data_IF_545961369848
#
_entry.id   IF_545961369848
#
_cell.length_a   1.000
_cell.length_b   1.000
_cell.length_c   1.000
_cell.angle_alpha   90.00
_cell.angle_beta   90.00
_cell.angle_gamma   90.00
#
_symmetry.space_group_name_H-M   'P 1'
#
loop_
_entity.id
_entity.type
_entity.pdbx_description
1 polymer ?
#
# COMPACT_ATOMS: atom_id res chain seq x y z
N UNK A 1 9.09 8.01 -20.94
CA UNK A 1 8.03 7.62 -20.31
C UNK A 1 8.47 8.33 -18.52
N UNK A 2 7.60 9.14 -18.53
CA UNK A 2 7.62 9.82 -17.33
C UNK A 2 7.14 8.80 -15.77
N UNK A 3 7.59 9.30 -14.83
CA UNK A 3 7.65 8.27 -13.72
C UNK A 3 7.22 9.01 -12.14
N UNK A 4 6.61 8.83 -11.52
CA UNK A 4 6.18 8.93 -10.39
C UNK A 4 6.40 7.73 -9.16
N UNK A 5 6.88 8.52 -8.41
CA UNK A 5 7.28 7.83 -7.00
C UNK A 5 6.60 8.82 -6.08
N UNK A 6 5.66 7.74 -5.40
CA UNK A 6 4.18 8.04 -4.97
C UNK A 6 4.16 7.61 -3.46
N UNK A 7 5.10 8.35 -2.39
CA UNK A 7 5.42 8.10 -1.17
C UNK A 7 4.39 8.45 0.17
N UNK A 8 4.06 7.65 1.22
CA UNK A 8 3.17 8.45 2.03
C UNK A 8 3.38 6.85 3.01
N UNK A 9 2.78 7.42 4.58
CA UNK A 9 2.94 6.92 5.33
C UNK A 9 2.14 5.88 5.78
N UNK A 10 2.35 4.23 6.31
CA UNK A 10 1.46 3.17 6.50
C UNK A 10 -0.03 3.66 6.73
N UNK A 11 -1.01 3.05 6.32
CA UNK A 11 -2.45 3.30 6.66
C UNK A 11 -2.99 4.89 6.03
N UNK A 12 -1.96 5.58 5.71
CA UNK A 12 -2.49 6.88 5.51
C UNK A 12 -3.58 7.30 4.21
N UNK A 13 -3.46 6.32 3.11
CA UNK A 13 -4.55 5.95 2.08
C UNK A 13 -5.38 4.71 2.15
N UNK A 14 -6.89 5.21 2.20
CA UNK A 14 -7.65 3.67 1.61
C UNK A 14 -7.33 3.23 0.36
N UNK A 15 -7.42 1.70 0.23
CA UNK A 15 -7.05 1.46 -1.42
C UNK A 15 -7.94 2.18 -2.76
N UNK A 16 -8.63 2.58 -2.10
CA UNK A 16 -9.80 3.40 -3.02
C UNK A 16 -9.14 5.04 -3.26
N UNK A 17 -9.09 5.30 -1.76
CA UNK A 17 -8.44 6.55 -1.97
C UNK A 17 -6.60 6.45 -2.73
N UNK A 18 -6.02 5.13 -2.45
CA UNK A 18 -5.00 5.08 -3.49
C UNK A 18 -5.25 4.85 -5.23
N UNK A 19 -6.26 3.93 -5.23
CA UNK A 19 -6.19 3.99 -6.87
C UNK A 19 -7.07 5.51 -7.75
N UNK A 20 -7.71 5.86 -6.67
CA UNK A 20 -7.67 7.21 -6.75
C UNK A 20 -7.08 8.26 -7.13
N UNK A 21 -5.66 8.23 -6.05
CA UNK A 21 -4.49 9.02 -6.76
C UNK A 21 -3.80 8.32 -7.53
N UNK A 22 -3.56 7.32 -8.48
CA UNK A 22 -2.61 6.76 -9.20
C UNK A 22 -3.24 7.40 -10.49
N UNK A 23 -4.31 7.21 -10.62
CA UNK A 23 -5.61 7.80 -11.39
C UNK A 23 -5.63 9.33 -12.14
N UNK A 24 -5.30 10.11 -10.49
CA UNK A 24 -5.54 11.44 -11.10
C UNK A 24 -3.94 12.04 -10.96
N UNK A 25 -3.22 11.64 -10.45
CA UNK A 25 -1.37 12.14 -10.92
C UNK A 25 -1.27 11.69 -12.44
N UNK A 26 -1.80 10.23 -12.57
CA UNK A 26 -1.38 10.17 -14.25
C UNK A 26 -2.61 11.39 -15.41
N UNK A 27 -3.64 11.17 -14.76
CA UNK A 27 -4.62 12.43 -15.88
C UNK A 27 -3.67 13.62 -15.53
N UNK A 28 -3.14 14.33 -14.45
CA UNK A 28 -2.65 15.93 -14.02
C UNK A 28 -1.12 15.79 -15.49
N UNK A 29 -0.27 14.78 -14.84
CA UNK A 29 0.88 14.62 -15.67
C UNK A 29 0.59 14.30 -17.11
N UNK A 30 -0.41 14.01 -17.89
CA UNK A 30 -0.79 13.93 -18.99
C UNK A 30 -1.09 15.49 -19.38
N UNK A 31 -1.93 16.44 -18.93
CA UNK A 31 -2.34 17.01 -19.55
C UNK A 31 -1.36 18.24 -19.08
N UNK A 32 0.00 18.28 -18.18
CA UNK A 32 0.78 19.06 -18.14
C UNK A 32 2.00 18.97 -18.75
N UNK A 33 1.97 17.70 -19.82
CA UNK A 33 2.59 17.99 -21.20
C UNK A 33 1.46 17.66 -22.00
N UNK A 34 0.40 18.18 -22.34
CA UNK A 34 -0.82 18.98 -23.40
C UNK A 34 -0.79 17.76 -24.00
N UNK A 35 -1.35 17.08 -23.49
CA UNK A 35 -2.12 15.62 -24.06
C UNK A 35 -3.22 15.37 -23.66
N UNK A 36 -4.48 14.90 -24.30
CA UNK A 36 -5.52 14.43 -23.41
C UNK A 36 -5.12 12.96 -22.71
N UNK A 37 -6.02 13.14 -21.29
CA UNK A 37 -5.68 11.96 -20.62
C UNK A 37 -6.19 10.95 -21.56
N UNK A 38 -7.33 10.86 -22.08
CA UNK A 38 -8.28 9.63 -23.34
C UNK A 38 -7.15 9.63 -24.33
N UNK A 39 -5.80 10.11 -24.86
CA UNK A 39 -4.64 9.50 -25.50
C UNK A 39 -4.09 8.13 -25.61
N UNK A 40 -3.72 7.75 -26.41
CA UNK A 40 -2.86 6.81 -26.69
C UNK A 40 -1.05 6.87 -25.59
N UNK A 41 -1.14 7.66 -25.31
CA UNK A 41 0.12 8.66 -24.34
C UNK A 41 -0.04 8.07 -22.38
N UNK A 42 -0.93 7.75 -22.21
CA UNK A 42 -1.46 7.31 -21.03
C UNK A 42 -1.05 6.15 -20.39
N UNK A 43 -1.02 5.20 -20.96
CA UNK A 43 0.06 3.44 -20.80
C UNK A 43 1.55 3.82 -20.22
N UNK A 44 1.74 5.21 -20.83
CA UNK A 44 3.60 5.28 -21.11
C UNK A 44 3.73 6.24 -19.28
N UNK A 45 2.91 6.49 -18.81
CA UNK A 45 2.89 7.17 -17.63
C UNK A 45 3.09 6.07 -16.39
N UNK A 46 3.97 6.15 -15.64
CA UNK A 46 4.15 5.39 -14.50
C UNK A 46 4.26 5.82 -13.10
N UNK A 47 3.14 5.53 -12.18
CA UNK A 47 3.01 5.55 -10.85
C UNK A 47 3.15 4.66 -9.75
N UNK A 48 4.01 5.03 -9.10
CA UNK A 48 4.42 3.96 -8.20
C UNK A 48 4.31 3.79 -6.30
N UNK A 49 2.96 3.47 -6.28
CA UNK A 49 2.32 4.03 -4.76
C UNK A 49 3.67 2.76 -4.03
N UNK A 50 4.05 3.48 -2.72
CA UNK A 50 4.51 3.43 -2.20
C UNK A 50 4.63 3.44 -0.49
N UNK A 51 3.74 2.70 0.47
CA UNK A 51 3.75 2.80 1.79
C UNK A 51 5.02 2.53 2.25
N UNK A 52 5.34 3.54 3.20
CA UNK A 52 6.57 3.45 4.02
C UNK A 52 6.24 2.97 5.52
N UNK A 53 6.78 2.13 5.93
CA UNK A 53 6.36 1.62 7.30
C UNK A 53 6.56 3.07 7.99
N UNK A 54 5.20 2.38 9.26
CA UNK A 54 5.64 2.81 10.71
C UNK A 54 6.78 3.20 11.51
N UNK A 55 7.26 4.07 11.80
CA UNK A 55 8.81 4.32 12.17
C UNK A 55 10.19 4.36 11.51
N UNK A 56 9.27 4.60 9.86
CA UNK A 56 10.37 4.96 9.17
C UNK A 56 10.15 5.99 7.94
N UNK A 57 8.87 6.91 8.13
CA UNK A 57 9.07 8.20 7.64
C UNK A 57 9.56 9.42 8.54
N UNK A 58 10.04 9.78 7.69
CA UNK A 58 10.97 11.18 8.08
C UNK A 58 10.39 12.73 8.14
N UNK A 59 10.48 13.39 8.48
CA UNK A 59 10.43 14.85 8.29
C UNK A 59 10.90 16.15 9.54
N UNK A 60 11.51 16.69 8.90
CA UNK A 60 12.02 18.18 10.20
C UNK A 60 13.55 17.43 10.58
N UNK A 61 14.36 16.66 10.37
CA UNK A 61 15.02 15.70 11.14
C UNK A 61 14.70 15.20 11.88
N UNK A 62 13.37 14.47 12.17
CA UNK A 62 12.71 13.52 12.82
C UNK A 62 12.11 12.49 11.94
N UNK A 63 12.55 11.21 12.59
CA UNK A 63 11.21 10.05 12.04
C UNK A 63 9.94 10.11 13.38
N UNK A 64 9.22 9.61 12.29
CA UNK A 64 7.98 9.58 13.18
C UNK A 64 7.42 8.21 13.30
N UNK A 65 6.18 8.23 13.95
CA UNK A 65 5.32 6.94 14.73
C UNK A 65 3.71 7.55 14.09
N UNK A 66 3.21 6.04 13.60
CA UNK A 66 2.11 6.68 13.03
C UNK A 66 0.79 7.45 13.92
N UNK A 67 1.35 6.87 15.40
CA UNK A 67 -0.01 7.54 16.36
C UNK A 67 0.52 9.43 16.12
N UNK A 68 2.35 9.70 16.59
CA UNK A 68 2.65 10.84 16.19
C UNK A 68 2.46 11.82 14.95
N UNK A 69 2.23 10.83 14.03
CA UNK A 69 1.52 12.10 12.37
C UNK A 69 0.32 12.21 12.91
N UNK A 70 -0.63 11.20 13.48
CA UNK A 70 -1.87 11.49 13.35
C UNK A 70 -2.09 12.79 14.32
N UNK A 71 -1.71 12.59 15.43
CA UNK A 71 -1.27 13.87 16.60
C UNK A 71 -1.03 15.13 16.21
N UNK A 72 0.26 14.86 15.23
CA UNK A 72 0.58 16.10 14.37
C UNK A 72 -0.80 16.79 13.60
N UNK A 73 -1.18 16.25 12.29
CA UNK A 73 -2.23 16.56 11.66
C UNK A 73 -3.75 17.26 12.25
N UNK A 74 -3.77 16.01 13.18
CA UNK A 74 -5.49 15.99 13.63
C UNK A 74 -5.94 16.72 14.97
N UNK A 75 -4.67 16.58 16.13
CA UNK A 75 -4.89 16.96 16.97
C UNK A 75 -4.16 15.62 18.21
N UNK A 76 -3.81 16.22 18.94
CA UNK A 76 -3.83 14.92 20.49
C UNK A 76 -4.21 13.86 20.71
N UNK A 77 -6.00 14.06 20.48
CA UNK A 77 -7.20 13.52 20.69
C UNK A 77 -7.09 12.06 19.55
N UNK A 78 -6.68 12.35 18.23
CA UNK A 78 -6.13 11.40 17.04
C UNK A 78 -4.76 10.52 17.47
N UNK A 79 -4.08 10.40 18.53
CA UNK A 79 -2.99 9.68 19.03
C UNK A 79 -3.97 7.78 18.96
N UNK A 80 -4.67 7.72 19.98
CA UNK A 80 -5.29 6.77 20.28
C UNK A 80 -6.13 5.93 19.15
N UNK A 81 -6.53 6.55 18.37
CA UNK A 81 -6.65 6.82 16.78
C UNK A 81 -6.04 5.78 15.91
N UNK A 82 -4.93 6.71 15.93
CA UNK A 82 -3.58 6.44 14.86
C UNK A 82 -2.88 4.82 15.63
N UNK A 83 -3.45 4.49 16.80
CA UNK A 83 -2.37 3.41 17.78
C UNK A 83 -3.54 2.57 17.19
N UNK A 84 -5.23 2.40 17.23
CA UNK A 84 -5.93 0.97 16.67
C UNK A 84 -6.25 1.03 15.49
N UNK A 85 -5.46 1.94 14.62
CA UNK A 85 -5.94 1.97 12.83
C UNK A 85 -3.93 1.08 12.73
N UNK A 86 -3.26 1.10 13.24
CA UNK A 86 -1.68 1.01 12.73
C UNK A 86 -1.90 -0.82 13.80
N UNK A 87 -2.83 -1.03 14.55
CA UNK A 87 -2.66 -2.25 14.90
C UNK A 87 -3.97 -3.25 14.09
N UNK A 88 -4.76 -2.51 13.56
CA UNK A 88 -5.37 -3.29 12.56
C UNK A 88 -4.96 -3.90 11.66
N UNK A 89 -4.29 -2.86 10.57
CA UNK A 89 -3.18 -2.92 9.79
C UNK A 89 -2.65 -4.20 9.49
N UNK A 90 -1.75 -4.26 10.99
CA UNK A 90 -0.83 -4.95 11.15
C UNK A 90 -1.18 -6.39 11.40
N UNK A 91 -2.56 -6.59 11.95
CA UNK A 91 -3.27 -7.93 12.10
C UNK A 91 -3.65 -8.05 10.53
N UNK A 92 -4.35 -7.35 9.91
CA UNK A 92 -4.72 -7.90 8.62
C UNK A 92 -3.44 -8.43 7.72
N UNK A 93 -2.42 -7.77 7.60
CA UNK A 93 -1.33 -8.01 6.83
C UNK A 93 -0.46 -9.51 7.17
N UNK A 94 -0.81 -9.62 8.58
CA UNK A 94 -0.37 -10.95 9.58
C UNK A 94 -1.60 -11.95 9.00
N UNK A 95 -2.39 -11.53 8.57
CA UNK A 95 -3.58 -12.98 8.51
C UNK A 95 -3.56 -13.10 7.00
N UNK A 96 -3.60 -12.12 6.36
CA UNK A 96 -3.50 -12.28 4.69
C UNK A 96 -2.13 -13.27 4.77
N UNK A 97 -1.07 -13.15 5.56
CA UNK A 97 0.10 -13.90 5.36
C UNK A 97 0.10 -15.58 5.35
N UNK A 98 -0.59 -15.55 7.01
CA UNK A 98 -1.07 -16.80 7.55
C UNK A 98 -1.94 -17.51 6.95
N UNK A 99 -2.77 -16.96 5.93
CA UNK A 99 -3.76 -17.63 5.06
C UNK A 99 -3.28 -17.93 3.83
N UNK A 100 -2.08 -17.23 3.16
CA UNK A 100 -1.06 -17.41 1.95
C UNK A 100 -0.49 -18.93 2.48
N UNK A 101 0.18 -18.72 3.81
CA UNK A 101 1.43 -19.62 4.25
C UNK A 101 0.34 -21.44 4.43
N UNK A 102 -0.76 -21.21 4.94
CA UNK A 102 -1.59 -22.16 4.97
C UNK A 102 -1.82 -22.84 3.60
N UNK A 103 -2.43 -21.94 2.68
CA UNK A 103 -3.05 -22.08 1.30
C UNK A 103 -1.47 -22.99 0.82
N UNK A 104 -0.31 -22.75 1.30
CA UNK A 104 0.73 -23.27 0.26
C UNK A 104 0.90 -24.91 0.56
N UNK A 105 1.21 -24.54 2.37
CA UNK A 105 1.29 -25.83 2.98
C UNK A 105 0.71 -27.12 2.70
N UNK A 106 -1.33 -26.67 2.59
CA UNK A 106 -2.22 -27.80 1.78
C UNK A 106 -1.71 -28.35 0.74
N UNK A 107 -1.32 -27.04 -0.48
CA UNK A 107 -1.16 -27.22 -2.13
C UNK A 107 0.02 -28.72 -2.02
N UNK A 108 0.81 -28.45 -0.94
CA UNK A 108 2.08 -29.63 -0.92
C UNK A 108 1.63 -30.52 0.13
N UNK A 109 0.73 -30.38 0.74
CA UNK A 109 0.38 -32.18 1.09
C UNK A 109 -0.52 -32.79 0.13
N UNK A 110 -1.31 -32.29 -0.78
CA UNK A 110 -2.22 -32.89 -1.94
C UNK A 110 -1.80 -33.15 -2.70
N UNK A 111 -0.37 -32.56 -3.37
CA UNK A 111 0.92 -32.71 -4.37
C UNK A 111 1.55 -34.69 -3.67
N UNK A 112 2.08 -34.22 -2.51
CA UNK A 112 2.53 -35.65 -2.10
C UNK A 112 1.41 -37.06 -1.78
N UNK A 113 0.33 -36.71 -1.62
CA UNK A 113 -0.90 -37.49 -1.78
C UNK A 113 -0.70 -38.46 -2.97
N UNK A 114 -1.17 -37.70 -4.00
CA UNK A 114 -0.97 -37.79 -5.34
C UNK A 114 0.27 -38.51 -5.96
N UNK A 115 0.94 -39.00 -5.19
CA UNK A 115 2.71 -39.43 -5.89
C UNK A 115 2.65 -40.96 -4.92
N UNK A 116 1.95 -40.87 -4.14
CA UNK A 116 1.83 -42.03 -2.97
C UNK A 116 0.79 -43.11 -3.19
N UNK A 117 0.08 -42.99 -4.18
CA UNK A 117 -0.79 -43.73 -4.77
C UNK A 117 -0.89 -45.11 -5.69
N UNK A 118 -0.45 -46.55 -5.14
CA UNK A 118 -0.27 -47.11 -6.26
C UNK A 118 -1.17 -47.31 -7.78
N UNK A 119 -0.64 -47.75 -8.60
CA UNK A 119 -1.62 -48.02 -9.75
C UNK A 119 -2.42 -49.52 -9.80
#
# INVERSE_FOLDING_TARGET
MPMIDALWPEDALTSEAEARLVRELTDILIRAEGYDPASHVAPRVWVFPTEIPDGAWGTGGAIWMLPDIHALLAGDSERDAGVARLARRRLEKARITLEAALNSASAGIASKSSLERPA
#
